data_IF_831948170286
#
_entry.id   IF_831948170286
#
_cell.length_a   1.000
_cell.length_b   1.000
_cell.length_c   1.000
_cell.angle_alpha   90.00
_cell.angle_beta   90.00
_cell.angle_gamma   90.00
#
_symmetry.space_group_name_H-M   'P 1'
#
loop_
_entity.id
_entity.type
_entity.pdbx_description
1 polymer ?
#
# COMPACT_ATOMS: atom_id res chain seq x y z
N UNK A 1 21.14 -18.00 7.23
CA UNK A 1 20.50 -16.99 8.55
C UNK A 1 20.04 -15.99 8.03
N UNK A 2 18.74 -15.91 8.96
CA UNK A 2 17.69 -14.63 8.07
C UNK A 2 17.92 -13.61 8.46
N UNK A 3 17.55 -12.70 7.07
CA UNK A 3 17.76 -11.03 7.20
C UNK A 3 16.33 -10.71 8.44
N UNK A 4 17.00 -10.18 9.65
CA UNK A 4 16.34 -9.24 10.52
C UNK A 4 15.44 -8.44 10.14
N UNK A 5 14.14 -8.67 9.21
CA UNK A 5 13.59 -7.62 9.20
C UNK A 5 12.81 -6.90 9.80
N UNK A 6 12.64 -7.43 10.68
CA UNK A 6 12.11 -6.23 12.14
C UNK A 6 13.04 -5.09 12.08
N UNK A 7 13.90 -5.01 11.85
CA UNK A 7 14.88 -3.96 12.15
C UNK A 7 14.85 -2.91 10.89
N UNK A 8 14.46 -3.84 9.79
CA UNK A 8 14.45 -3.10 8.61
C UNK A 8 13.13 -1.89 9.05
N UNK A 9 12.35 -2.40 8.89
CA UNK A 9 11.28 -1.54 8.77
C UNK A 9 10.92 -0.22 9.76
N UNK A 10 11.78 -0.61 10.86
CA UNK A 10 11.89 0.41 11.86
C UNK A 10 12.67 1.88 11.20
N UNK A 11 13.54 1.67 10.41
CA UNK A 11 14.70 1.95 9.88
C UNK A 11 14.27 2.69 8.90
N UNK A 12 13.36 1.90 7.85
CA UNK A 12 12.62 2.87 7.05
C UNK A 12 11.18 3.89 7.22
N UNK A 13 10.75 3.54 8.91
CA UNK A 13 10.31 4.02 9.35
C UNK A 13 10.70 5.62 9.69
N UNK A 14 11.36 5.63 10.28
CA UNK A 14 12.51 7.04 10.96
C UNK A 14 13.07 7.40 9.32
N UNK A 15 13.34 6.84 8.18
CA UNK A 15 13.66 7.57 7.36
C UNK A 15 12.97 8.21 6.43
N UNK A 16 11.07 7.89 7.11
CA UNK A 16 10.28 8.62 5.84
C UNK A 16 10.45 7.59 4.79
N UNK A 17 10.21 6.23 4.81
CA UNK A 17 9.70 5.80 3.53
C UNK A 17 9.00 4.49 3.49
N UNK A 18 7.89 5.02 4.50
CA UNK A 18 6.84 3.97 4.58
C UNK A 18 5.11 4.40 3.81
N UNK A 19 4.76 4.59 2.64
CA UNK A 19 3.62 4.84 2.52
C UNK A 19 2.94 4.16 2.72
N UNK A 20 1.39 5.10 2.81
CA UNK A 20 0.28 4.79 2.96
C UNK A 20 -0.79 4.93 1.97
N UNK A 21 -1.24 3.23 0.84
CA UNK A 21 -2.10 3.88 -0.07
C UNK A 21 -3.57 3.36 0.49
N UNK A 22 -4.26 3.72 -0.14
CA UNK A 22 -6.15 3.07 -0.51
C UNK A 22 -6.17 2.39 -1.91
N UNK A 23 -6.25 1.30 -2.06
CA UNK A 23 -6.98 1.05 -3.30
C UNK A 23 -8.30 0.57 -3.17
N UNK A 24 -9.80 0.88 -4.16
CA UNK A 24 -10.17 0.72 -4.21
C UNK A 24 -10.44 -1.04 -5.23
N UNK A 25 -11.11 -1.73 -4.63
CA UNK A 25 -11.44 -2.94 -5.36
C UNK A 25 -12.76 -3.00 -5.27
N UNK A 26 -13.58 -3.75 -6.25
CA UNK A 26 -14.58 -4.39 -6.95
C UNK A 26 -14.67 -6.18 -6.28
N UNK A 27 -15.77 -6.34 -6.04
CA UNK A 27 -15.87 -7.72 -5.31
C UNK A 27 -17.64 -8.39 -6.23
N UNK A 28 -17.53 -9.07 -6.76
CA UNK A 28 -18.85 -9.57 -7.34
C UNK A 28 -19.81 -10.57 -6.07
N UNK A 29 -21.05 -9.57 -6.01
CA UNK A 29 -21.22 -10.42 -5.09
C UNK A 29 -22.09 -11.66 -5.35
N UNK A 30 -21.87 -13.04 -4.83
CA UNK A 30 -22.58 -14.22 -5.30
C UNK A 30 -23.98 -14.69 -5.67
N UNK A 31 -24.81 -14.36 -5.67
CA UNK A 31 -26.34 -14.68 -6.29
C UNK A 31 -26.97 -13.39 -6.55
N UNK A 32 -26.35 -12.11 -6.42
CA UNK A 32 -26.92 -11.12 -6.86
C UNK A 32 -25.49 -10.40 -8.12
N UNK A 33 -26.14 -9.66 -8.78
CA UNK A 33 -25.17 -9.64 -10.16
C UNK A 33 -24.68 -7.49 -9.54
N UNK A 34 -24.66 -7.46 -8.51
CA UNK A 34 -24.07 -6.18 -7.69
C UNK A 34 -22.81 -6.14 -7.35
N UNK A 35 -22.26 -5.22 -7.81
CA UNK A 35 -20.30 -5.15 -7.63
C UNK A 35 -20.37 -4.44 -5.97
N UNK A 36 -19.99 -4.65 -5.08
CA UNK A 36 -19.51 -4.40 -4.52
C UNK A 36 -18.02 -4.05 -4.33
N UNK A 37 -18.25 -2.36 -3.93
CA UNK A 37 -16.56 -2.02 -3.81
C UNK A 37 -16.21 -1.31 -2.34
N UNK A 38 -14.71 -2.03 -1.98
CA UNK A 38 -14.29 -1.72 -0.71
C UNK A 38 -13.25 -1.70 -1.13
N UNK A 39 -12.51 -0.85 -0.13
CA UNK A 39 -11.44 0.05 0.00
C UNK A 39 -10.34 -0.63 1.35
N UNK A 40 -9.22 -1.00 0.51
CA UNK A 40 -7.99 -1.86 1.28
C UNK A 40 -6.64 -0.53 1.34
N UNK A 41 -6.46 -0.40 2.89
CA UNK A 41 -5.38 0.68 3.29
C UNK A 41 -4.19 -0.81 3.20
N UNK A 42 -2.96 -0.30 2.35
CA UNK A 42 -2.21 -0.69 2.05
C UNK A 42 -0.72 -0.50 2.91
N UNK A 43 0.25 -0.74 3.37
CA UNK A 43 1.50 -0.01 3.48
C UNK A 43 2.53 -0.23 2.98
N UNK A 44 3.56 0.38 2.42
CA UNK A 44 4.47 -0.24 1.63
C UNK A 44 5.79 0.52 2.29
N UNK A 45 7.07 -0.02 1.76
CA UNK A 45 8.18 0.63 2.26
C UNK A 45 8.84 0.58 1.33
N UNK A 46 9.01 2.13 0.63
CA UNK A 46 9.60 2.72 -0.85
C UNK A 46 10.57 3.97 -0.47
N UNK A 47 11.48 4.45 -1.30
CA UNK A 47 12.09 5.61 -1.03
C UNK A 47 11.07 6.76 -1.80
N UNK A 48 10.70 6.10 -2.67
CA UNK A 48 9.69 7.13 -3.60
C UNK A 48 8.12 6.76 -3.68
N UNK A 49 7.26 7.57 -3.86
CA UNK A 49 5.81 7.74 -3.88
C UNK A 49 5.34 6.86 -5.28
N UNK A 50 6.38 6.94 -6.20
CA UNK A 50 6.14 6.23 -7.45
C UNK A 50 6.04 5.20 -7.65
N UNK A 51 7.37 3.98 -6.47
CA UNK A 51 7.56 3.15 -6.96
C UNK A 51 6.79 2.37 -5.54
N UNK A 52 6.27 3.38 -4.92
CA UNK A 52 5.18 2.45 -4.15
C UNK A 52 3.79 2.52 -4.44
N UNK A 53 3.78 3.37 -5.39
CA UNK A 53 2.05 3.33 -6.01
C UNK A 53 2.64 2.29 -7.15
N UNK A 54 3.57 1.84 -8.09
CA UNK A 54 4.07 0.39 -9.04
C UNK A 54 4.09 -0.37 -8.15
N UNK A 55 4.21 -0.58 -6.53
CA UNK A 55 4.21 -1.65 -5.57
C UNK A 55 2.85 -2.73 -5.58
N UNK A 56 2.09 -1.25 -5.18
CA UNK A 56 0.64 -1.68 -4.68
C UNK A 56 0.07 -1.79 -5.79
N UNK A 57 0.10 -1.53 -7.12
CA UNK A 57 -0.32 -1.67 -8.07
C UNK A 57 -0.16 -3.83 -8.82
N UNK A 58 1.11 -3.79 -8.18
CA UNK A 58 1.46 -5.18 -8.21
C UNK A 58 0.80 -6.19 -7.58
N UNK A 59 0.72 -5.80 -6.45
CA UNK A 59 -0.18 -6.58 -5.39
C UNK A 59 -1.63 -6.63 -5.78
N UNK A 60 -2.24 -5.51 -6.44
CA UNK A 60 -3.49 -5.70 -6.59
C UNK A 60 -3.88 -4.86 -8.48
N UNK A 61 -3.57 -5.97 -8.87
CA UNK A 61 -3.34 -6.03 -10.46
C UNK A 61 -4.69 -5.76 -10.71
N UNK A 62 -5.90 -5.80 -10.55
CA UNK A 62 -7.18 -5.68 -10.89
C UNK A 62 -8.06 -4.54 -9.80
N UNK A 63 -6.97 -3.59 -9.25
CA UNK A 63 -7.90 -1.95 -8.36
C UNK A 63 -9.04 -1.27 -9.25
N UNK A 64 -9.31 -0.76 -8.94
CA UNK A 64 -10.04 -0.09 -9.59
C UNK A 64 -10.00 1.57 -9.51
N UNK A 65 -9.20 1.84 -8.39
CA UNK A 65 -8.79 3.24 -8.18
C UNK A 65 -7.72 2.96 -6.75
N UNK A 66 -6.94 3.80 -7.24
CA UNK A 66 -5.54 3.72 -6.27
C UNK A 66 -4.90 5.25 -5.95
N UNK A 67 -4.87 5.15 -5.03
CA UNK A 67 -4.44 6.82 -4.13
C UNK A 67 -3.45 6.74 -2.94
N UNK A 68 -2.19 7.30 -2.96
CA UNK A 68 -0.92 7.19 -2.47
C UNK A 68 -1.10 8.70 -1.64
N UNK A 69 -0.88 8.30 -0.07
CA UNK A 69 -0.80 9.79 0.50
C UNK A 69 0.32 10.57 0.10
N UNK A 70 0.16 11.95 -0.20
CA UNK A 70 1.42 12.81 -0.95
C UNK A 70 2.66 12.65 0.10
N UNK A 71 2.63 12.46 1.32
CA UNK A 71 3.89 12.36 2.23
C UNK A 71 3.88 10.69 2.86
N UNK A 72 5.25 10.63 3.07
CA UNK A 72 4.96 9.11 3.58
C UNK A 72 4.97 9.30 5.11
N UNK A 73 4.46 7.90 5.92
CA UNK A 73 4.47 8.29 7.26
C UNK A 73 5.39 8.58 8.07
N UNK A 74 6.48 8.14 8.07
CA UNK A 74 7.59 8.14 9.10
C UNK A 74 8.03 9.40 8.83
N UNK A 75 8.11 10.45 10.44
CA UNK A 75 8.68 11.52 10.26
C UNK A 75 9.57 11.58 10.60
N UNK A 76 11.02 11.89 10.46
CA UNK A 76 12.12 12.02 10.61
C UNK A 76 12.30 12.44 12.26
N UNK A 77 12.80 12.01 13.17
CA UNK A 77 12.37 12.61 14.37
C UNK A 77 13.48 14.18 14.69
#
# INVERSE_FOLDING_TARGET
MQPDMSIGWEQHLKNGNLWRGEVELTMQGGETDEQLIYTVEVFVVSPTQELAQYIIATMYPEYESLCIDDEPIGTPA
#
